data_IF_871963002496
#
_entry.id   IF_871963002496
#
_cell.length_a   1.000
_cell.length_b   1.000
_cell.length_c   1.000
_cell.angle_alpha   90.00
_cell.angle_beta   90.00
_cell.angle_gamma   90.00
#
_symmetry.space_group_name_H-M   'P 1'
#
loop_
_entity.id
_entity.type
_entity.pdbx_description
1 polymer ?
#
# COMPACT_ATOMS: atom_id res chain seq x y z
N UNK A 1 -4.48 23.74 -13.61
CA UNK A 1 -3.56 22.56 -13.79
C UNK A 1 -2.29 23.05 -12.48
N UNK A 2 -1.86 21.78 -11.80
CA UNK A 2 -1.01 21.40 -10.94
C UNK A 2 0.07 21.41 -10.72
N UNK A 3 1.30 21.79 -10.92
CA UNK A 3 2.44 21.34 -10.73
C UNK A 3 2.56 20.15 -9.37
N UNK A 4 3.31 18.63 -10.22
CA UNK A 4 4.24 17.97 -9.14
C UNK A 4 5.24 17.60 -10.11
N UNK A 5 6.26 17.38 -8.54
CA UNK A 5 7.38 16.45 -8.68
C UNK A 5 7.11 15.04 -8.16
N UNK A 6 7.40 14.09 -8.84
CA UNK A 6 7.73 12.37 -8.22
C UNK A 6 9.21 12.33 -7.73
N UNK A 7 9.20 11.80 -6.32
CA UNK A 7 10.25 11.50 -5.84
C UNK A 7 10.49 10.07 -4.74
N UNK A 8 11.37 9.37 -5.00
CA UNK A 8 11.59 7.94 -4.15
C UNK A 8 12.52 7.86 -2.98
N UNK A 9 12.26 7.44 -1.89
CA UNK A 9 12.63 6.86 -0.81
C UNK A 9 13.30 5.46 -0.75
N UNK A 10 14.49 5.02 -1.46
CA UNK A 10 14.38 3.25 -1.12
C UNK A 10 13.26 2.38 -1.93
N UNK A 11 12.58 2.82 -3.14
CA UNK A 11 11.05 2.63 -3.79
C UNK A 11 10.31 3.10 -2.90
N UNK A 12 10.09 3.72 -1.78
CA UNK A 12 8.60 4.14 -1.19
C UNK A 12 8.92 5.35 -1.91
N UNK A 13 7.60 5.70 -2.92
CA UNK A 13 7.41 6.84 -3.45
C UNK A 13 6.19 7.87 -3.50
N UNK A 14 6.43 8.91 -3.92
CA UNK A 14 5.71 10.09 -3.35
C UNK A 14 5.38 10.81 -4.51
N UNK A 15 4.05 11.82 -4.55
CA UNK A 15 3.50 12.55 -5.57
C UNK A 15 4.48 14.18 -4.33
N UNK A 16 5.29 15.15 -4.85
CA UNK A 16 5.36 15.67 -3.88
C UNK A 16 4.95 17.28 -4.85
N UNK A 17 4.07 17.85 -3.81
CA UNK A 17 3.40 19.68 -4.56
C UNK A 17 3.76 20.45 -3.89
N UNK A 18 4.48 21.62 -4.06
CA UNK A 18 4.77 22.96 -3.43
C UNK A 18 3.93 23.96 -3.38
N UNK A 19 3.31 23.87 -1.97
CA UNK A 19 2.33 25.11 -1.63
C UNK A 19 2.88 26.50 -0.68
N UNK A 20 4.22 26.43 -0.81
CA UNK A 20 4.77 26.98 0.19
C UNK A 20 4.30 28.66 -0.30
N UNK A 21 4.05 29.12 -1.04
CA UNK A 21 3.89 29.98 -1.89
C UNK A 21 2.20 30.48 -2.25
N UNK A 22 1.77 29.46 -1.84
CA UNK A 22 -0.01 29.70 -2.11
C UNK A 22 -0.21 28.77 -3.65
N UNK A 23 -0.50 27.47 -3.66
CA UNK A 23 -1.25 26.72 -4.61
C UNK A 23 -2.91 27.29 -4.80
N UNK A 24 -2.91 28.01 -5.83
CA UNK A 24 -4.02 28.38 -6.19
C UNK A 24 -4.87 27.68 -6.81
N UNK A 25 -5.91 26.48 -6.71
CA UNK A 25 -6.79 25.78 -7.11
C UNK A 25 -8.07 26.66 -7.11
N UNK A 26 -8.67 27.36 -8.42
CA UNK A 26 -9.80 27.97 -8.58
C UNK A 26 -9.65 29.75 -8.51
N UNK A 27 -10.47 30.40 -8.92
CA UNK A 27 -10.30 31.93 -8.45
C UNK A 27 -10.71 32.79 -6.91
N UNK A 28 -10.09 31.21 -6.27
CA UNK A 28 -10.23 31.65 -4.78
C UNK A 28 -8.58 32.08 -3.96
N UNK A 29 -7.41 31.74 -4.61
CA UNK A 29 -6.00 31.79 -4.10
C UNK A 29 -5.91 31.55 -2.93
N UNK A 30 -6.36 30.42 -2.18
CA UNK A 30 -5.92 29.52 -1.40
C UNK A 30 -5.32 28.40 -1.49
N UNK A 31 -4.38 27.44 -0.32
CA UNK A 31 -4.01 26.72 -0.29
C UNK A 31 -4.33 25.67 -0.96
N UNK A 32 -4.12 24.53 -1.86
CA UNK A 32 -4.87 23.50 -2.35
C UNK A 32 -4.94 22.25 -0.99
N UNK A 33 -6.44 22.15 -0.63
CA UNK A 33 -6.84 20.96 0.18
C UNK A 33 -6.67 19.96 -0.90
N UNK A 34 -6.70 19.09 -0.33
CA UNK A 34 -6.73 17.94 -1.20
C UNK A 34 -8.09 17.04 -0.35
N UNK A 35 -8.79 17.01 -0.42
CA UNK A 35 -9.44 15.90 0.11
C UNK A 35 -9.15 14.09 0.23
N UNK A 36 -9.15 13.02 0.93
CA UNK A 36 -9.03 12.22 0.64
C UNK A 36 -8.90 11.54 -0.60
N UNK A 37 -10.80 11.59 -0.85
CA UNK A 37 -10.85 10.97 -2.44
C UNK A 37 -9.73 11.46 -3.60
N UNK A 38 -9.42 12.46 -3.98
CA UNK A 38 -8.57 13.05 -4.13
C UNK A 38 -6.88 12.84 -4.60
N UNK A 39 -6.74 12.34 -3.06
CA UNK A 39 -5.43 11.32 -2.56
C UNK A 39 -5.50 10.29 -3.22
N UNK A 40 -6.81 9.44 -2.89
CA UNK A 40 -6.86 8.08 -3.63
C UNK A 40 -6.44 8.38 -5.22
N UNK A 41 -7.51 8.73 -5.63
CA UNK A 41 -7.54 9.04 -7.25
C UNK A 41 -5.95 9.11 -7.47
N UNK A 42 -5.21 10.36 -7.08
CA UNK A 42 -4.22 10.15 -7.34
C UNK A 42 -2.86 9.41 -7.49
N UNK A 43 -2.57 8.90 -6.50
CA UNK A 43 -2.24 7.11 -5.61
C UNK A 43 -2.19 6.29 -6.53
N UNK A 44 -3.47 5.92 -6.86
CA UNK A 44 -3.93 4.94 -8.07
C UNK A 44 -3.04 4.71 -8.75
N UNK A 45 -2.31 3.68 -9.08
CA UNK A 45 -1.06 3.16 -10.09
C UNK A 45 -2.04 2.96 -11.39
N UNK A 46 -3.27 3.33 -11.74
CA UNK A 46 -3.81 2.49 -13.15
C UNK A 46 -4.23 3.72 -13.64
N UNK A 47 -5.16 4.24 -13.37
CA UNK A 47 -5.79 5.54 -13.29
C UNK A 47 -5.29 6.69 -12.52
N UNK A 48 -4.36 6.37 -11.71
CA UNK A 48 -3.90 8.47 -11.40
C UNK A 48 -2.84 8.13 -12.00
N UNK A 49 -1.59 9.07 -10.89
CA UNK A 49 -0.34 9.13 -11.25
C UNK A 49 0.45 7.56 -10.66
N UNK A 50 0.27 7.52 -9.71
CA UNK A 50 0.36 6.28 -9.30
C UNK A 50 1.35 6.90 -7.96
N UNK A 51 1.85 6.09 -6.43
CA UNK A 51 2.32 6.25 -5.63
C UNK A 51 2.00 6.25 -4.44
N UNK A 52 2.88 5.67 -3.10
CA UNK A 52 2.99 5.41 -1.64
C UNK A 52 1.92 6.49 -1.20
N UNK A 53 1.63 7.68 -1.38
CA UNK A 53 1.28 9.23 -0.98
C UNK A 53 1.90 10.15 -1.71
N UNK A 54 1.16 11.45 -1.18
CA UNK A 54 1.01 12.62 -1.49
C UNK A 54 1.79 13.41 -0.44
N UNK A 55 2.78 14.71 -0.75
CA UNK A 55 3.40 15.38 0.53
C UNK A 55 3.24 16.39 -0.05
N UNK A 56 2.43 17.93 0.57
CA UNK A 56 2.41 19.07 0.61
C UNK A 56 3.61 19.71 0.87
N UNK A 57 4.17 20.20 0.71
CA UNK A 57 4.91 21.47 1.68
C UNK A 57 4.13 22.67 1.36
N UNK A 58 3.78 23.63 3.09
CA UNK A 58 3.20 24.16 3.07
C UNK A 58 3.77 25.62 3.44
N UNK A 59 3.31 26.87 3.55
CA UNK A 59 3.88 27.67 4.47
C UNK A 59 3.84 27.24 6.30
N UNK A 60 4.98 27.62 7.27
CA UNK A 60 4.54 27.69 8.31
C UNK A 60 3.69 27.72 9.54
N UNK A 61 3.53 27.19 10.20
CA UNK A 61 2.24 28.19 10.95
C UNK A 61 2.96 28.81 12.68
N UNK A 62 4.07 27.85 12.82
CA UNK A 62 4.62 27.91 14.23
C UNK A 62 6.18 28.05 14.43
N UNK A 63 6.46 29.01 13.47
CA UNK A 63 7.85 29.32 13.40
C UNK A 63 8.69 28.77 12.58
N UNK A 64 8.84 27.31 12.12
CA UNK A 64 9.44 26.35 11.10
C UNK A 64 9.73 27.70 9.71
N UNK A 65 10.45 26.96 9.32
CA UNK A 65 10.48 27.76 7.48
C UNK A 65 9.64 26.69 6.74
N UNK A 66 9.37 25.95 6.94
CA UNK A 66 7.53 25.55 6.01
C UNK A 66 7.54 24.00 6.80
N UNK A 67 6.14 23.84 6.60
CA UNK A 67 5.54 22.62 7.24
C UNK A 67 4.94 21.59 5.72
N UNK A 68 5.58 20.68 6.46
CA UNK A 68 4.90 19.41 5.52
C UNK A 68 3.45 18.47 6.11
N UNK A 69 2.65 18.13 5.30
CA UNK A 69 1.48 17.26 5.51
C UNK A 69 1.62 16.31 4.58
N UNK A 70 1.55 14.96 4.99
CA UNK A 70 1.74 13.89 4.21
C UNK A 70 0.21 12.94 4.23
N UNK A 71 0.03 12.36 2.51
CA UNK A 71 -0.98 11.45 2.69
C UNK A 71 -1.00 10.59 2.25
N UNK A 72 -1.50 8.69 3.09
CA UNK A 72 -0.95 8.06 2.48
C UNK A 72 -2.44 7.33 1.19
N UNK A 73 -1.67 6.97 0.27
CA UNK A 73 -2.73 6.33 -1.02
C UNK A 73 -4.43 6.06 -0.76
N UNK A 74 -4.75 5.80 0.65
CA UNK A 74 -5.74 5.51 0.76
C UNK A 74 -6.33 6.64 1.76
N UNK A 75 -5.54 7.91 1.61
CA UNK A 75 -6.45 9.46 1.68
C UNK A 75 -5.67 9.59 3.22
N UNK A 76 -5.55 8.68 4.27
CA UNK A 76 -5.21 8.84 5.58
C UNK A 76 -3.98 9.66 5.71
N UNK A 77 -3.97 10.49 6.89
CA UNK A 77 -2.48 11.58 7.23
C UNK A 77 -2.08 10.83 8.42
N UNK A 78 -0.79 10.47 8.14
CA UNK A 78 0.24 9.86 8.84
C UNK A 78 1.13 11.38 10.01
N UNK A 79 1.58 10.86 10.89
CA UNK A 79 2.00 12.02 11.47
C UNK A 79 3.29 12.33 10.98
N UNK A 80 3.96 11.11 10.41
CA UNK A 80 5.61 11.60 9.91
C UNK A 80 5.34 10.63 9.18
N UNK A 81 6.34 10.37 8.14
CA UNK A 81 7.34 9.26 7.25
C UNK A 81 8.34 9.83 6.72
N UNK A 82 9.61 9.02 7.53
CA UNK A 82 10.83 8.96 7.21
C UNK A 82 11.17 9.43 5.96
N UNK A 83 11.14 8.28 5.22
CA UNK A 83 11.59 8.43 3.33
C UNK A 83 10.82 9.37 3.06
N UNK A 84 9.74 10.01 3.18
CA UNK A 84 8.93 10.72 2.72
C UNK A 84 9.69 12.83 3.29
N UNK A 85 10.19 12.86 4.68
CA UNK A 85 10.66 14.15 4.51
C UNK A 85 12.49 14.07 3.92
N UNK A 86 12.90 12.54 3.53
CA UNK A 86 14.04 12.99 2.59
C UNK A 86 13.70 12.95 1.35
N UNK A 87 12.37 12.65 0.58
CA UNK A 87 12.00 13.19 -0.62
C UNK A 87 11.90 14.60 -0.30
N UNK A 88 10.98 15.47 0.38
CA UNK A 88 11.03 16.40 1.03
C UNK A 88 12.09 17.41 0.73
N UNK A 89 12.94 17.41 1.80
CA UNK A 89 14.21 17.75 1.66
C UNK A 89 15.00 17.96 0.46
N UNK A 90 15.13 16.89 -0.44
CA UNK A 90 15.50 16.77 -1.91
C UNK A 90 14.94 17.47 -2.62
N UNK A 91 13.87 17.36 -2.73
CA UNK A 91 13.01 18.38 -3.79
C UNK A 91 13.23 19.71 -3.01
N UNK A 92 13.42 20.40 -2.06
CA UNK A 92 13.28 21.79 -1.45
C UNK A 92 14.79 22.25 -1.98
N UNK A 93 15.61 21.59 -1.98
CA UNK A 93 17.37 21.58 -2.37
C UNK A 93 17.50 21.67 -3.86
N UNK A 94 16.45 20.19 -5.02
CA UNK A 94 16.61 20.70 -6.21
C UNK A 94 15.79 21.83 -6.55
N UNK A 95 14.76 22.24 -6.22
CA UNK A 95 14.04 23.51 -6.86
C UNK A 95 14.84 24.69 -6.23
N UNK A 96 15.30 24.77 -4.76
CA UNK A 96 15.96 26.22 -4.43
C UNK A 96 17.25 26.79 -4.95
N UNK A 97 17.55 25.56 -5.29
CA UNK A 97 19.26 25.40 -5.56
C UNK A 97 20.33 25.23 -4.81
N UNK A 98 20.13 24.67 -3.68
CA UNK A 98 20.51 24.71 -1.87
C UNK A 98 21.71 23.83 -2.30
N UNK A 99 23.23 24.07 -1.68
CA UNK A 99 23.89 23.55 -1.45
C UNK A 99 24.15 22.08 -0.18
N UNK A 100 25.18 21.44 -0.36
CA UNK A 100 25.48 20.81 0.98
C UNK A 100 25.47 21.47 2.59
N UNK A 101 25.06 20.89 3.41
CA UNK A 101 25.11 21.90 4.46
C UNK A 101 23.72 22.42 4.89
N UNK A 102 23.08 22.39 3.88
CA UNK A 102 21.65 23.33 4.18
C UNK A 102 20.85 22.35 5.03
N UNK A 103 20.34 22.80 5.94
CA UNK A 103 19.32 22.29 6.82
C UNK A 103 17.78 22.89 7.04
N UNK A 104 17.06 21.86 7.00
CA UNK A 104 15.56 22.97 7.35
C UNK A 104 14.66 22.43 8.18
N UNK A 105 14.60 22.91 8.75
CA UNK A 105 13.07 23.13 10.10
C UNK A 105 11.58 23.03 9.95
N UNK A 106 11.41 21.53 9.71
CA UNK A 106 10.52 21.24 8.97
C UNK A 106 9.37 21.20 9.82
N UNK A 107 8.14 21.97 10.15
CA UNK A 107 6.64 21.30 11.12
C UNK A 107 6.50 20.19 10.37
N UNK A 108 5.89 18.99 11.19
CA UNK A 108 5.55 18.32 10.59
C UNK A 108 4.40 17.70 12.22
N UNK A 109 3.28 16.66 12.19
CA UNK A 109 2.38 16.37 13.06
C UNK A 109 2.70 15.64 14.40
N UNK A 110 4.42 15.37 13.93
CA UNK A 110 5.08 14.55 15.08
C UNK A 110 5.75 15.66 15.79
N UNK A 111 5.78 17.12 15.31
CA UNK A 111 6.52 18.14 15.79
C UNK A 111 7.71 18.32 14.58
N UNK A 112 8.79 18.94 15.19
CA UNK A 112 9.68 19.90 14.48
C UNK A 112 10.76 18.78 14.19
N UNK A 113 11.02 18.26 12.66
CA UNK A 113 11.74 17.98 12.25
C UNK A 113 13.02 18.57 11.49
N UNK A 114 14.41 17.69 11.33
CA UNK A 114 15.50 18.66 10.77
C UNK A 114 16.21 18.09 9.43
N UNK A 115 16.01 17.51 8.83
CA UNK A 115 16.73 17.32 7.52
C UNK A 115 17.85 18.05 7.12
N UNK A 116 18.68 17.77 6.69
CA UNK A 116 20.33 18.43 6.15
C UNK A 116 20.72 17.69 5.12
N UNK A 117 20.75 18.35 4.10
CA UNK A 117 21.91 17.80 2.87
C UNK A 117 23.23 17.80 3.12
N UNK A 118 23.54 16.45 2.53
CA UNK A 118 24.86 15.97 2.51
C UNK A 118 25.97 16.10 1.57
N UNK A 119 27.38 15.87 1.88
CA UNK A 119 28.07 16.73 0.42
C UNK A 119 28.22 15.70 -0.14
N UNK A 120 27.45 14.20 -0.17
CA UNK A 120 27.12 13.53 -1.16
C UNK A 120 25.80 13.21 -1.87
N UNK A 121 24.61 14.18 -1.31
CA UNK A 121 23.30 14.66 -1.53
C UNK A 121 22.44 13.47 -1.29
N UNK A 122 22.91 12.87 -0.45
CA UNK A 122 22.42 11.93 0.65
C UNK A 122 21.49 13.40 1.52
N UNK A 123 20.09 12.89 2.57
CA UNK A 123 19.92 13.47 3.24
C UNK A 123 19.92 12.92 4.71
N UNK A 124 20.39 13.64 5.73
CA UNK A 124 20.84 12.58 7.15
C UNK A 124 19.22 13.74 7.68
N UNK A 125 18.94 13.03 8.45
CA UNK A 125 17.38 13.30 9.24
C UNK A 125 17.96 12.59 10.96
N UNK A 126 17.57 13.90 11.97
CA UNK A 126 17.69 13.55 13.09
C UNK A 126 16.02 12.68 13.34
N UNK A 127 16.04 11.76 14.05
CA UNK A 127 15.06 11.18 14.42
C UNK A 127 14.79 10.56 15.44
N UNK A 128 15.42 11.22 16.68
CA UNK A 128 15.14 11.42 17.86
C UNK A 128 15.71 10.63 18.89
N UNK A 129 15.74 10.41 20.06
CA UNK A 129 16.24 9.16 21.05
C UNK A 129 15.28 8.32 21.05
N UNK A 130 15.51 6.92 20.80
CA UNK A 130 14.57 5.29 21.11
C UNK A 130 14.07 5.73 22.23
N UNK A 131 12.67 4.89 22.43
CA UNK A 131 12.14 4.41 23.37
C UNK A 131 12.12 2.91 23.57
N UNK A 132 13.04 2.79 24.96
CA UNK A 132 13.70 1.44 25.64
C UNK A 132 12.40 1.10 26.94
N UNK A 133 11.55 1.66 26.88
CA UNK A 133 10.55 1.08 28.28
C UNK A 133 9.51 0.75 27.63
N UNK A 134 8.95 -0.76 27.98
CA UNK A 134 7.99 -1.59 27.89
C UNK A 134 6.90 -0.87 27.31
N UNK A 135 6.37 0.33 28.27
CA UNK A 135 4.93 0.88 27.99
C UNK A 135 5.20 2.12 27.15
N UNK A 136 6.01 2.29 26.56
CA UNK A 136 6.26 3.33 25.39
C UNK A 136 6.32 3.14 24.19
N UNK A 137 7.06 1.50 24.38
CA UNK A 137 7.13 0.43 23.16
C UNK A 137 5.63 -0.40 22.81
N UNK A 138 4.83 -0.13 23.59
CA UNK A 138 3.46 -0.67 24.28
C UNK A 138 3.72 -2.48 23.70
N UNK A 139 5.06 -2.97 24.80
CA UNK A 139 4.42 -4.50 24.78
C UNK A 139 4.82 -4.99 26.19
N UNK A 140 4.25 -6.44 26.09
CA UNK A 140 4.17 -7.31 27.76
C UNK A 140 5.86 -7.86 27.95
N UNK A 141 6.59 -7.73 26.88
CA UNK A 141 8.33 -8.25 27.28
C UNK A 141 8.72 -7.34 28.47
N UNK A 142 9.04 -8.13 28.67
CA UNK A 142 10.00 -8.01 30.12
C UNK A 142 11.36 -7.02 29.90
N UNK A 143 12.18 -6.02 30.48
CA UNK A 143 13.49 -5.36 30.25
C UNK A 143 14.02 -6.55 30.51
N UNK A 144 15.08 -7.17 29.72
CA UNK A 144 15.97 -7.79 29.99
C UNK A 144 17.69 -7.30 30.46
N UNK A 145 18.97 -7.83 30.50
CA UNK A 145 20.22 -7.40 30.81
C UNK A 145 20.56 -6.25 30.36
N UNK A 146 20.27 -6.31 29.15
CA UNK A 146 21.20 -5.28 27.62
C UNK A 146 19.99 -3.93 27.93
N UNK A 147 19.24 -3.64 28.68
CA UNK A 147 17.84 -2.52 29.00
C UNK A 147 18.01 -2.33 28.13
N UNK A 148 16.62 -3.35 26.92
CA UNK A 148 15.57 -3.12 26.55
C UNK A 148 14.90 -4.39 26.43
N UNK A 149 13.07 -4.27 26.10
CA UNK A 149 12.25 -5.10 26.45
C UNK A 149 12.84 -6.27 25.42
N UNK A 150 12.88 -7.59 25.55
CA UNK A 150 13.52 -8.50 25.08
C UNK A 150 12.70 -9.49 25.82
N UNK A 151 12.62 -11.28 24.84
CA UNK A 151 12.65 -12.45 25.27
C UNK A 151 12.45 -13.75 24.09
N UNK A 152 11.41 -14.76 24.44
CA UNK A 152 11.65 -15.06 23.37
C UNK A 152 9.72 -15.32 23.28
N UNK A 153 9.82 -15.94 22.04
CA UNK A 153 8.09 -16.14 21.31
C UNK A 153 8.46 -17.79 21.00
N UNK A 154 7.10 -18.07 20.92
CA UNK A 154 6.95 -19.33 19.71
C UNK A 154 5.35 -18.50 18.97
N UNK A 155 5.78 -18.63 17.86
CA UNK A 155 5.29 -18.32 16.92
C UNK A 155 5.36 -18.96 15.46
N UNK A 156 4.14 -20.15 15.08
CA UNK A 156 3.98 -20.96 14.43
C UNK A 156 5.24 -22.37 14.27
N UNK A 157 5.15 -22.22 16.01
CA UNK A 157 6.30 -23.71 16.03
C UNK A 157 7.46 -23.20 15.88
N UNK A 158 7.93 -21.74 15.41
CA UNK A 158 9.43 -20.83 15.72
C UNK A 158 9.52 -20.29 16.99
N UNK A 159 10.62 -20.77 17.82
CA UNK A 159 11.04 -20.36 18.95
C UNK A 159 12.03 -18.93 18.44
N UNK A 160 11.31 -17.96 18.73
CA UNK A 160 12.39 -16.49 17.94
C UNK A 160 12.70 -15.67 19.20
N UNK A 161 14.00 -15.57 19.07
CA UNK A 161 14.60 -14.71 20.49
C UNK A 161 14.66 -12.78 19.22
N UNK A 162 13.97 -12.39 20.14
CA UNK A 162 13.01 -11.08 19.86
C UNK A 162 13.66 -9.92 20.71
N UNK A 163 13.43 -8.40 20.47
CA UNK A 163 13.84 -7.39 21.43
C UNK A 163 13.07 -6.52 21.18
N UNK A 164 12.65 -5.48 21.17
CA UNK A 164 11.78 -4.58 20.87
C UNK A 164 12.33 -3.17 21.40
N UNK A 165 11.86 -2.05 20.61
CA UNK A 165 12.14 -0.31 20.50
C UNK A 165 11.40 0.43 20.06
N UNK A 166 11.05 1.46 20.25
CA UNK A 166 10.11 2.12 19.88
C UNK A 166 11.23 3.81 19.51
N UNK A 167 10.36 4.00 17.69
CA UNK A 167 10.99 5.50 17.61
C UNK A 167 9.70 6.15 17.70
N UNK A 168 8.52 6.69 18.11
CA UNK A 168 7.29 6.83 18.21
C UNK A 168 6.31 6.09 17.32
N UNK A 169 6.67 4.62 17.08
CA UNK A 169 6.36 3.49 16.82
C UNK A 169 6.60 2.37 17.30
N UNK A 170 5.81 1.21 17.53
CA UNK A 170 7.03 0.00 18.06
C UNK A 170 7.15 -0.77 17.11
N UNK A 171 8.47 -1.61 17.19
CA UNK A 171 9.11 -2.08 16.31
C UNK A 171 9.58 -3.37 16.85
N UNK A 172 9.48 -4.52 16.76
CA UNK A 172 10.00 -5.93 17.19
C UNK A 172 11.30 -6.24 15.72
N UNK A 173 12.39 -6.72 16.62
CA UNK A 173 13.57 -7.01 15.89
C UNK A 173 14.03 -8.68 16.45
N UNK A 174 14.46 -9.43 15.12
CA UNK A 174 14.41 -10.68 15.51
C UNK A 174 15.78 -11.06 14.41
N UNK A 175 17.19 -11.30 15.23
CA UNK A 175 18.25 -11.73 14.99
C UNK A 175 17.98 -12.92 14.31
N UNK A 176 18.29 -13.47 13.38
CA UNK A 176 18.46 -14.75 12.05
C UNK A 176 19.62 -14.99 11.63
N UNK A 177 19.89 -15.88 11.40
CA UNK A 177 21.17 -16.24 10.34
C UNK A 177 21.41 -15.64 8.94
N UNK A 178 20.08 -16.25 8.14
CA UNK A 178 19.86 -15.80 6.99
C UNK A 178 18.48 -15.18 6.69
N UNK A 179 18.48 -13.75 6.30
CA UNK A 179 17.21 -12.98 6.18
C UNK A 179 16.07 -13.37 4.51
N UNK A 180 17.29 -14.01 4.13
CA UNK A 180 16.76 -14.78 2.86
C UNK A 180 15.67 -16.24 2.96
N UNK A 181 16.00 -16.41 3.93
CA UNK A 181 15.59 -17.58 4.21
C UNK A 181 14.12 -17.79 5.43
N UNK A 182 13.85 -16.52 5.74
CA UNK A 182 12.67 -16.21 6.68
C UNK A 182 11.30 -16.23 5.50
N UNK A 183 10.06 -17.15 6.33
CA UNK A 183 9.11 -17.05 5.97
C UNK A 183 8.36 -15.56 6.31
N UNK A 184 8.99 -14.29 5.60
CA UNK A 184 8.16 -12.89 6.06
C UNK A 184 6.82 -13.15 6.11
N UNK A 185 5.84 -13.38 5.65
CA UNK A 185 4.83 -13.33 5.38
C UNK A 185 3.81 -14.19 6.30
N UNK A 186 4.59 -15.60 6.97
CA UNK A 186 4.33 -15.95 7.50
C UNK A 186 4.16 -15.50 9.33
N UNK A 187 5.35 -15.59 9.39
CA UNK A 187 6.29 -14.75 10.78
C UNK A 187 5.51 -13.55 10.66
N UNK A 188 5.78 -12.69 9.66
CA UNK A 188 5.54 -11.28 10.00
C UNK A 188 4.29 -10.92 10.45
N UNK A 189 2.92 -11.06 9.43
CA UNK A 189 1.81 -11.31 9.62
C UNK A 189 1.31 -11.93 11.63
N UNK A 190 2.30 -12.78 11.76
CA UNK A 190 1.76 -13.30 13.02
C UNK A 190 2.23 -12.91 14.39
N UNK A 191 3.69 -12.32 14.02
CA UNK A 191 4.11 -11.33 14.79
C UNK A 191 3.85 -10.01 15.05
N UNK A 192 3.06 -9.18 13.87
CA UNK A 192 2.35 -7.96 14.28
C UNK A 192 1.36 -7.97 15.03
N UNK A 193 0.28 -8.83 14.97
CA UNK A 193 -0.55 -8.92 16.23
C UNK A 193 -0.62 -9.84 16.98
N UNK A 194 0.86 -10.43 17.07
CA UNK A 194 1.36 -11.31 18.60
C UNK A 194 0.94 -10.66 20.04
N UNK A 195 0.37 -11.11 20.83
CA UNK A 195 -0.39 -10.75 22.12
C UNK A 195 0.61 -10.16 23.38
N UNK A 196 1.97 -10.60 22.76
CA UNK A 196 2.68 -9.70 23.34
C UNK A 196 2.89 -8.12 22.97
N UNK A 197 2.89 -7.65 21.90
CA UNK A 197 2.23 -6.24 21.60
C UNK A 197 0.71 -5.58 21.39
N UNK A 198 0.26 -5.33 22.44
CA UNK A 198 -1.26 -4.63 22.52
C UNK A 198 -1.54 -3.70 21.54
N UNK A 199 -0.36 -2.81 20.72
CA UNK A 199 -0.86 -1.81 19.75
C UNK A 199 -0.15 -2.09 18.25
N UNK A 200 -0.25 -3.84 18.29
CA UNK A 200 0.03 -4.55 17.03
C UNK A 200 1.82 -4.24 16.94
N UNK A 201 2.81 -4.58 16.06
CA UNK A 201 3.86 -4.23 15.70
C UNK A 201 4.57 -3.91 14.29
N UNK A 202 5.49 -3.04 14.09
CA UNK A 202 5.98 -2.93 12.89
C UNK A 202 7.62 -4.38 13.34
N UNK A 203 7.65 -5.39 12.39
CA UNK A 203 8.52 -6.42 12.80
C UNK A 203 9.60 -6.29 11.95
N UNK A 204 10.96 -6.71 12.20
CA UNK A 204 12.17 -6.53 11.54
C UNK A 204 13.40 -7.95 12.05
N UNK A 205 13.33 -8.39 10.85
CA UNK A 205 14.02 -9.44 10.43
C UNK A 205 15.48 -9.08 9.99
N UNK A 206 16.23 -9.34 10.67
CA UNK A 206 17.71 -8.89 10.43
C UNK A 206 19.07 -9.83 11.07
N UNK A 207 19.66 -9.75 10.10
CA UNK A 207 21.15 -10.76 9.50
C UNK A 207 22.19 -9.48 9.80
N UNK A 208 22.79 -10.13 11.13
CA UNK A 208 24.16 -9.10 10.96
C UNK A 208 25.55 -10.12 10.21
N UNK A 209 26.05 -9.02 9.33
CA UNK A 209 26.92 -9.42 8.22
C UNK A 209 28.24 -9.10 9.07
N UNK A 210 28.11 -8.44 9.41
CA UNK A 210 29.46 -7.56 10.14
C UNK A 210 28.90 -6.16 11.59
N UNK A 211 29.81 -6.20 12.10
CA UNK A 211 29.55 -4.70 13.40
C UNK A 211 28.87 -3.47 12.90
N UNK A 212 29.04 -3.36 11.74
CA UNK A 212 28.68 -2.25 11.29
C UNK A 212 27.99 -2.44 9.68
N UNK A 213 27.63 -3.66 9.35
CA UNK A 213 26.65 -4.05 8.65
C UNK A 213 25.70 -5.21 8.65
N UNK A 214 24.31 -4.60 8.44
CA UNK A 214 23.18 -5.07 8.99
C UNK A 214 22.75 -5.54 7.62
N UNK A 215 21.27 -6.69 7.02
CA UNK A 215 20.90 -7.10 6.40
C UNK A 215 19.50 -6.90 7.02
N UNK A 216 18.29 -6.71 6.55
CA UNK A 216 17.23 -6.57 7.33
C UNK A 216 15.78 -6.68 6.26
N UNK A 217 14.29 -7.34 6.75
CA UNK A 217 13.84 -7.85 5.54
C UNK A 217 12.24 -6.89 6.99
N UNK A 218 11.52 -6.66 6.19
CA UNK A 218 10.44 -5.75 7.09
C UNK A 218 8.95 -6.17 6.61
N UNK A 219 8.17 -6.11 7.79
CA UNK A 219 7.24 -6.60 7.63
C UNK A 219 6.05 -5.34 8.32
N UNK A 220 5.62 -4.37 7.89
CA UNK A 220 5.17 -3.24 8.54
C UNK A 220 3.50 -3.30 8.81
N UNK A 221 3.65 -2.57 9.88
CA UNK A 221 2.03 -2.73 10.69
C UNK A 221 1.30 -2.24 9.60
N UNK A 222 0.12 -3.25 9.92
CA UNK A 222 -0.79 -2.92 8.33
C UNK A 222 -0.66 -2.64 6.89
N UNK A 223 0.84 -2.81 6.96
CA UNK A 223 1.10 -2.34 5.32
C UNK A 223 1.68 -3.89 4.95
N UNK A 224 2.31 -4.55 6.05
CA UNK A 224 2.69 -6.08 4.96
C UNK A 224 4.31 -5.84 5.07
N UNK A 225 5.07 -6.69 3.67
CA UNK A 225 6.16 -6.37 3.35
C UNK A 225 6.19 -5.52 3.05
N UNK A 226 7.49 -4.46 2.79
CA UNK A 226 7.96 -3.12 2.14
C UNK A 226 8.92 -2.88 2.36
N UNK A 227 9.57 -2.06 0.90
CA UNK A 227 10.83 -1.79 0.28
C UNK A 227 11.57 -1.50 1.65
N UNK A 228 11.28 -0.45 2.59
CA UNK A 228 12.17 0.44 3.19
C UNK A 228 11.16 0.88 4.62
N UNK A 229 11.88 0.53 5.53
CA UNK A 229 11.28 1.54 6.97
C UNK A 229 12.36 2.49 7.79
N UNK A 230 12.30 3.48 7.91
CA UNK A 230 13.44 4.20 8.41
C UNK A 230 13.23 4.18 9.89
N UNK A 231 12.14 4.49 10.28
CA UNK A 231 11.72 4.05 12.06
C UNK A 231 12.75 2.51 12.60
N UNK A 232 11.73 1.40 11.18
CA UNK A 232 12.26 0.13 11.67
C UNK A 232 13.69 0.00 11.69
N UNK A 233 14.77 0.57 10.80
CA UNK A 233 16.27 0.72 10.45
C UNK A 233 17.36 1.25 11.65
N UNK A 234 16.31 2.47 12.22
CA UNK A 234 17.04 3.32 13.62
C UNK A 234 16.70 1.99 14.62
N UNK A 235 15.52 1.62 14.72
CA UNK A 235 15.02 0.49 15.80
C UNK A 235 16.33 -0.73 16.20
N UNK A 236 16.34 -1.01 14.77
CA UNK A 236 16.92 -2.65 14.44
C UNK A 236 18.51 -2.31 14.69
N UNK A 237 19.20 -0.76 14.56
CA UNK A 237 20.42 -0.58 14.95
C UNK A 237 20.38 -0.66 16.53
N UNK A 238 19.60 -0.17 17.35
CA UNK A 238 19.36 0.34 18.62
C UNK A 238 19.36 -0.87 19.19
N UNK A 239 18.45 -2.13 18.73
CA UNK A 239 18.09 -3.35 19.16
C UNK A 239 19.43 -4.20 19.15
N UNK A 240 20.25 -4.08 17.40
CA UNK A 240 21.13 -4.83 17.37
C UNK A 240 22.39 -4.25 18.44
N UNK A 241 23.15 -3.31 18.96
CA UNK A 241 24.05 -2.94 19.34
C UNK A 241 24.18 -2.96 20.85
N UNK A 242 22.62 -2.97 21.04
CA UNK A 242 22.44 -3.29 22.40
C UNK A 242 22.40 -4.76 22.85
N UNK A 243 22.16 -5.95 22.22
CA UNK A 243 22.29 -6.96 22.15
C UNK A 243 23.96 -7.54 21.79
N UNK A 244 24.62 -6.56 21.43
CA UNK A 244 25.94 -7.23 21.23
C UNK A 244 26.57 -7.56 19.69
N UNK A 245 25.18 -7.25 18.86
CA UNK A 245 25.41 -8.08 17.24
C UNK A 245 25.98 -6.53 16.32
N UNK A 246 26.16 -5.14 16.85
CA UNK A 246 26.16 -4.57 16.25
C UNK A 246 27.15 -2.75 16.17
N UNK A 247 27.95 -2.32 16.23
CA UNK A 247 28.06 -1.02 16.50
C UNK A 247 27.56 0.14 16.85
N UNK A 248 26.94 0.68 17.34
CA UNK A 248 26.25 2.24 17.54
C UNK A 248 26.19 3.13 15.82
N UNK A 249 27.34 2.89 15.18
CA UNK A 249 27.02 3.38 13.33
C UNK A 249 27.39 2.13 12.48
N UNK A 250 25.74 1.57 11.77
CA UNK A 250 26.15 0.64 10.93
C UNK A 250 25.36 1.31 9.90
N UNK A 251 25.50 0.45 8.41
CA UNK A 251 24.65 0.49 7.17
C UNK A 251 23.79 -0.57 7.59
N UNK A 252 22.70 -0.39 6.94
CA UNK A 252 21.61 -1.00 6.96
C UNK A 252 21.12 -1.17 5.67
N UNK A 253 21.21 -2.32 4.78
CA UNK A 253 20.50 -3.00 3.85
C UNK A 253 19.07 -3.59 3.47
N UNK A 254 18.56 -2.66 3.40
CA UNK A 254 16.67 -3.54 2.87
C UNK A 254 16.17 -3.43 1.41
N UNK A 255 15.47 -4.12 1.56
CA UNK A 255 15.31 -4.47 -0.30
C UNK A 255 15.24 -3.79 -1.05
N UNK A 256 14.60 -2.51 -0.59
CA UNK A 256 15.06 -1.18 -1.75
C UNK A 256 16.45 -0.56 -1.63
N UNK A 257 17.36 -0.60 -0.77
CA UNK A 257 18.52 0.04 -1.17
C UNK A 257 18.86 0.07 0.37
N UNK A 258 19.94 0.80 0.74
CA UNK A 258 20.55 1.29 2.26
C UNK A 258 20.54 2.67 2.91
N UNK A 259 20.24 2.31 3.93
CA UNK A 259 20.58 3.58 5.36
C UNK A 259 21.66 3.20 6.06
N UNK A 260 22.04 4.48 6.20
CA UNK A 260 23.21 4.82 7.38
C UNK A 260 23.16 5.43 8.55
N UNK A 261 22.64 4.52 9.69
CA UNK A 261 22.26 4.70 10.77
C UNK A 261 23.25 5.05 11.96
N UNK A 262 23.42 6.22 12.10
CA UNK A 262 24.25 6.28 13.62
C UNK A 262 23.09 6.62 15.15
N UNK A 263 23.23 5.95 16.31
CA UNK A 263 23.08 6.19 17.08
C UNK A 263 23.89 7.02 17.88
N UNK A 264 24.07 8.24 18.31
CA UNK A 264 25.42 9.46 18.60
C UNK A 264 24.91 9.28 20.30
N UNK A 265 26.20 9.28 21.01
CA UNK A 265 26.55 9.04 22.58
C UNK A 265 26.13 9.97 23.14
N UNK A 266 26.63 11.28 22.51
CA UNK A 266 26.40 12.94 22.74
C UNK A 266 25.19 13.62 23.56
N UNK A 267 24.30 13.33 22.51
CA UNK A 267 23.42 13.65 22.43
C UNK A 267 21.90 12.40 22.78
N UNK A 268 22.04 11.22 22.67
CA UNK A 268 21.71 9.88 22.78
C UNK A 268 20.45 9.75 21.61
N UNK A 269 21.06 10.93 20.31
CA UNK A 269 19.85 10.96 19.07
C UNK A 269 20.23 9.45 17.99
N UNK A 270 19.18 9.71 17.42
CA UNK A 270 19.50 8.75 16.24
C UNK A 270 19.54 9.42 15.39
N UNK A 271 20.89 9.54 13.98
CA UNK A 271 20.61 10.17 12.74
C UNK A 271 20.49 8.65 11.57
N UNK A 272 19.22 9.41 10.98
CA UNK A 272 19.24 8.41 9.76
C UNK A 272 19.43 8.81 8.43
N UNK A 273 20.91 8.36 7.65
CA UNK A 273 21.01 9.35 6.52
C UNK A 273 20.86 7.98 5.26
N UNK A 274 20.02 8.76 4.01
CA UNK A 274 20.03 7.59 3.08
C UNK A 274 19.08 8.72 1.81
N UNK A 275 19.93 7.76 0.93
CA UNK A 275 19.53 8.43 -0.63
C UNK A 275 17.26 9.03 -0.56
N UNK A 276 17.61 9.71 -1.31
CA UNK A 276 16.25 10.70 -1.97
C UNK A 276 15.89 10.91 -3.91
N UNK A 277 15.51 10.57 -4.49
CA UNK A 277 15.38 10.83 -6.03
C UNK A 277 14.36 11.31 -6.85
N UNK A 278 14.59 12.02 -7.37
CA UNK A 278 13.59 12.67 -8.41
C UNK A 278 13.31 11.52 -9.49
N UNK A 279 11.94 10.99 -9.89
CA UNK A 279 12.01 10.43 -11.04
C UNK A 279 11.46 10.95 -12.08
N UNK A 280 10.52 11.82 -11.95
CA UNK A 280 9.76 12.57 -12.99
C UNK A 280 9.34 13.92 -12.50
N UNK A 281 8.91 14.61 -13.57
CA UNK A 281 7.99 15.89 -13.21
C UNK A 281 6.64 15.92 -13.90
N UNK A 282 5.71 16.74 -13.36
CA UNK A 282 4.30 16.61 -14.41
C UNK A 282 3.35 17.55 -14.10
N UNK A 283 2.68 17.65 -14.86
CA UNK A 283 1.42 18.34 -14.25
C UNK A 283 -0.43 17.60 -14.75
N UNK A 284 -0.69 17.58 -13.34
CA UNK A 284 -1.90 17.37 -13.02
C UNK A 284 -3.34 17.64 -14.05
N UNK A 285 -3.47 17.23 -14.76
CA UNK A 285 -5.68 17.46 -15.47
C UNK A 285 -6.31 18.23 -14.29
N UNK A 286 -6.88 18.79 -14.22
CA UNK A 286 -8.24 19.67 -13.37
C UNK A 286 -8.73 18.64 -12.52
N UNK A 287 -9.68 17.87 -13.83
CA UNK A 287 -10.34 16.93 -13.46
C UNK A 287 -9.61 15.08 -12.29
N UNK A 288 -8.84 15.40 -12.20
CA UNK A 288 -8.29 14.37 -11.44
C UNK A 288 -8.15 14.80 -10.16
N UNK A 289 -8.33 16.07 -9.82
CA UNK A 289 -8.15 16.62 -8.27
C UNK A 289 -9.98 17.16 -8.30
N UNK A 290 -10.64 17.66 -9.07
CA UNK A 290 -11.80 18.15 -9.02
C UNK A 290 -12.46 17.11 -8.42
N UNK A 291 -13.35 17.03 -7.54
CA UNK A 291 -14.89 16.00 -7.36
C UNK A 291 -15.43 16.19 -8.16
N UNK A 292 -16.06 15.06 -9.34
CA UNK A 292 -17.15 14.97 -9.76
C UNK A 292 -18.47 15.86 -9.13
N UNK A 293 -19.07 16.67 -9.33
CA UNK A 293 -20.00 17.49 -9.23
C UNK A 293 -20.97 16.61 -9.79
N UNK A 294 -21.53 15.29 -8.62
CA UNK A 294 -22.93 14.83 -8.96
C UNK A 294 -24.17 15.88 -8.95
N UNK A 295 -24.86 16.40 -9.68
CA UNK A 295 -25.82 17.19 -9.02
C UNK A 295 -26.74 15.48 -8.53
N UNK A 296 -27.39 16.37 -7.32
CA UNK A 296 -28.12 15.42 -6.37
C UNK A 296 -29.56 14.72 -7.21
N UNK A 297 -29.28 13.30 -7.46
CA UNK A 297 -29.98 13.00 -8.27
C UNK A 297 -31.68 13.88 -7.58
N UNK A 298 -31.92 14.74 -8.86
CA UNK A 298 -33.42 15.24 -8.44
C UNK A 298 -34.31 14.09 -8.26
N UNK A 299 -35.14 14.46 -6.89
CA UNK A 299 -36.11 13.29 -6.16
C UNK A 299 -37.26 13.65 -7.48
N UNK A 300 -37.96 12.54 -7.92
CA UNK A 300 -38.92 12.33 -9.01
C UNK A 300 -39.87 13.08 -9.20
N UNK A 301 -39.95 14.41 -10.00
CA UNK A 301 -40.91 14.98 -9.82
C UNK A 301 -42.03 14.69 -9.88
N UNK A 302 -42.91 15.26 -8.95
CA UNK A 302 -44.19 14.66 -8.04
C UNK A 302 -45.40 14.71 -9.14
N UNK A 303 -44.73 14.80 -10.77
CA UNK A 303 -45.84 15.04 -11.44
C UNK A 303 -46.10 13.91 -12.13
N UNK A 304 -45.12 12.93 -12.38
CA UNK A 304 -45.16 11.75 -13.18
C UNK A 304 -46.44 10.39 -12.46
N UNK A 305 -47.12 10.73 -11.53
CA UNK A 305 -47.57 9.52 -10.77
C UNK A 305 -49.15 9.70 -11.56
N UNK A 306 -49.29 10.22 -12.76
CA UNK A 306 -50.59 10.54 -12.88
C UNK A 306 -50.85 10.46 -14.75
N UNK A 307 -49.83 10.03 -15.11
CA UNK A 307 -49.52 9.33 -16.57
C UNK A 307 -49.08 7.78 -16.94
N UNK A 308 -49.27 7.00 -16.64
CA UNK A 308 -48.97 5.62 -17.54
C UNK A 308 -50.27 4.46 -16.95
N UNK A 309 -51.62 4.56 -16.56
CA UNK A 309 -52.50 3.90 -17.01
C UNK A 309 -53.07 3.66 -17.83
N UNK A 310 -52.50 2.71 -19.05
CA UNK A 310 -52.62 2.54 -20.49
C UNK A 310 -53.00 0.85 -20.20
N UNK A 311 -53.84 0.68 -21.23
CA UNK A 311 -53.78 -1.12 -21.22
C UNK A 311 -52.69 -1.41 -22.11
N UNK A 312 -52.21 -2.62 -21.58
CA UNK A 312 -51.16 -3.49 -23.06
C UNK A 312 -52.16 -3.90 -23.77
N UNK A 313 -51.56 -3.98 -25.47
CA UNK A 313 -52.40 -4.58 -26.32
C UNK A 313 -52.10 -6.38 -26.19
N UNK A 314 -53.42 -6.91 -26.97
CA UNK A 314 -52.99 -8.23 -27.06
C UNK A 314 -51.91 -8.47 -27.64
N UNK A 315 -51.24 -9.92 -27.23
CA UNK A 315 -49.88 -10.32 -27.63
C UNK A 315 -50.83 -11.57 -28.76
N UNK A 316 -50.85 -11.80 -29.64
CA UNK A 316 -51.00 -12.78 -30.99
C UNK A 316 -50.01 -13.75 -30.23
N UNK A 317 -50.06 -15.28 -30.56
CA UNK A 317 -49.35 -16.01 -30.14
C UNK A 317 -48.67 -16.55 -31.67
N UNK A 318 -47.50 -16.08 -31.60
CA UNK A 318 -46.64 -17.12 -32.60
C UNK A 318 -45.44 -17.89 -31.98
N UNK A 319 -45.68 -19.24 -31.95
CA UNK A 319 -45.09 -20.65 -31.66
C UNK A 319 -43.50 -20.80 -32.61
N UNK A 320 -42.74 -20.46 -31.60
CA UNK A 320 -41.67 -21.14 -31.96
C UNK A 320 -41.48 -22.64 -30.58
N UNK A 321 -41.45 -23.34 -31.27
CA UNK A 321 -41.26 -25.07 -30.21
C UNK A 321 -39.84 -25.33 -29.95
N UNK A 322 -39.13 -25.30 -28.69
CA UNK A 322 -38.21 -25.57 -28.65
C UNK A 322 -38.00 -27.29 -28.21
N UNK A 323 -37.70 -27.85 -28.95
CA UNK A 323 -36.79 -29.44 -29.32
C UNK A 323 -36.29 -29.25 -27.54
N UNK A 324 -36.81 -30.39 -26.86
CA UNK A 324 -36.28 -30.97 -25.33
C UNK A 324 -34.86 -31.64 -26.21
N UNK A 325 -33.83 -31.48 -25.41
CA UNK A 325 -33.09 -32.22 -25.67
C UNK A 325 -32.73 -34.00 -25.41
N UNK A 326 -32.61 -34.87 -26.17
CA UNK A 326 -32.35 -35.93 -25.96
C UNK A 326 -31.82 -36.40 -25.03
N UNK A 327 -32.26 -37.60 -24.29
CA UNK A 327 -31.76 -38.24 -22.94
C UNK A 327 -30.47 -38.53 -23.33
N UNK A 328 -29.56 -38.77 -21.92
CA UNK A 328 -28.77 -40.41 -21.44
C UNK A 328 -27.19 -40.25 -21.98
N UNK A 329 -26.55 -38.62 -20.97
CA UNK A 329 -25.02 -38.76 -21.23
C UNK A 329 -24.92 -38.41 -20.13
N UNK A 330 -23.73 -38.96 -19.13
CA UNK A 330 -23.53 -38.59 -17.75
C UNK A 330 -22.49 -37.01 -18.30
N UNK A 331 -23.16 -36.61 -17.02
CA UNK A 331 -22.92 -34.83 -16.73
C UNK A 331 -21.33 -35.02 -16.53
N UNK A 332 -20.04 -34.30 -17.20
CA UNK A 332 -19.47 -34.37 -17.06
C UNK A 332 -19.00 -32.79 -16.48
N UNK A 333 -18.87 -32.56 -14.97
CA UNK A 333 -18.61 -31.93 -13.99
C UNK A 333 -17.07 -31.77 -13.76
N UNK A 334 -16.66 -30.47 -14.96
CA UNK A 334 -15.01 -30.22 -15.24
C UNK A 334 -14.52 -29.19 -13.79
N UNK A 335 -15.34 -29.23 -13.09
CA UNK A 335 -15.19 -28.49 -11.48
C UNK A 335 -14.36 -29.34 -10.99
N UNK A 336 -14.88 -30.82 -10.90
CA UNK A 336 -14.37 -31.52 -10.13
C UNK A 336 -13.06 -32.44 -10.21
N UNK A 337 -12.96 -32.52 -11.85
CA UNK A 337 -12.05 -33.84 -12.67
C UNK A 337 -10.89 -32.87 -13.08
N UNK A 338 -10.96 -30.74 -12.67
CA UNK A 338 -9.85 -30.35 -13.24
C UNK A 338 -9.04 -29.99 -12.35
N UNK A 339 -8.05 -30.39 -11.52
CA UNK A 339 -7.29 -29.89 -10.72
C UNK A 339 -6.77 -28.60 -10.31
N UNK A 340 -6.40 -28.04 -12.06
CA UNK A 340 -5.73 -27.23 -12.02
C UNK A 340 -6.07 -26.11 -13.80
N UNK A 341 -7.59 -26.04 -13.38
CA UNK A 341 -8.50 -25.07 -14.57
C UNK A 341 -7.90 -25.78 -15.73
N UNK A 342 -9.28 -25.78 -16.63
CA UNK A 342 -9.13 -26.38 -18.16
C UNK A 342 -8.60 -25.32 -19.35
N UNK A 343 -7.19 -24.75 -19.10
CA UNK A 343 -6.97 -23.59 -19.57
C UNK A 343 -6.40 -24.37 -21.12
N UNK A 344 -6.36 -25.69 -21.79
CA UNK A 344 -5.74 -25.79 -22.65
C UNK A 344 -7.39 -27.06 -23.40
N UNK A 345 -7.69 -27.54 -24.18
CA UNK A 345 -8.56 -28.63 -24.06
C UNK A 345 -7.96 -29.98 -24.57
N UNK A 346 -7.20 -29.77 -25.55
CA UNK A 346 -6.39 -30.74 -26.18
C UNK A 346 -5.42 -31.51 -24.80
N UNK A 347 -5.47 -30.89 -23.59
CA UNK A 347 -4.70 -31.26 -22.45
C UNK A 347 -5.58 -32.14 -21.17
N UNK A 348 -7.04 -31.97 -21.88
CA UNK A 348 -8.17 -32.79 -20.78
C UNK A 348 -8.03 -34.08 -20.79
N UNK A 349 -7.99 -34.32 -19.09
CA UNK A 349 -7.66 -36.10 -19.36
C UNK A 349 -8.80 -36.60 -19.92
N UNK A 350 -10.01 -36.37 -19.86
CA UNK A 350 -11.33 -37.26 -20.27
C UNK A 350 -11.44 -37.09 -22.54
N UNK A 351 -11.12 -38.03 -22.35
CA UNK A 351 -10.78 -38.48 -23.72
C UNK A 351 -12.33 -38.07 -24.39
N UNK A 352 -13.04 -38.61 -23.88
CA UNK A 352 -14.60 -38.45 -24.74
C UNK A 352 -14.91 -36.86 -25.11
N UNK A 353 -14.62 -35.81 -23.43
CA UNK A 353 -14.43 -34.55 -23.70
C UNK A 353 -13.90 -34.18 -24.79
N UNK A 354 -12.34 -34.56 -25.04
CA UNK A 354 -11.55 -33.94 -26.38
C UNK A 354 -12.42 -34.17 -27.38
N UNK A 355 -12.64 -35.41 -27.61
CA UNK A 355 -13.25 -35.90 -29.14
C UNK A 355 -14.47 -34.80 -29.32
N UNK A 356 -15.52 -34.48 -28.07
CA UNK A 356 -16.31 -33.48 -28.51
C UNK A 356 -15.74 -31.68 -28.74
N UNK A 357 -15.01 -31.72 -28.13
CA UNK A 357 -14.61 -30.34 -28.38
C UNK A 357 -14.12 -30.36 -30.15
N UNK A 358 -12.95 -31.77 -30.21
CA UNK A 358 -12.43 -31.70 -31.64
C UNK A 358 -13.35 -31.47 -32.74
N UNK A 359 -14.63 -32.32 -32.40
CA UNK A 359 -15.91 -32.52 -33.42
C UNK A 359 -16.19 -31.13 -33.11
N UNK A 360 -17.03 -30.51 -32.11
CA UNK A 360 -17.04 -28.95 -32.55
C UNK A 360 -16.04 -28.14 -33.07
N UNK A 361 -15.12 -27.84 -33.23
CA UNK A 361 -14.19 -27.14 -34.49
C UNK A 361 -13.85 -28.06 -35.72
N UNK A 362 -13.86 -28.73 -35.76
CA UNK A 362 -13.73 -29.01 -37.23
C UNK A 362 -14.99 -29.34 -38.19
N UNK A 363 -16.14 -29.16 -36.98
CA UNK A 363 -17.69 -29.18 -37.70
C UNK A 363 -17.99 -27.68 -38.44
N UNK A 364 -17.26 -26.61 -37.93
CA UNK A 364 -17.54 -24.94 -37.67
C UNK A 364 -16.69 -24.69 -38.30
N UNK A 365 -17.05 -23.11 -38.95
CA UNK A 365 -16.60 -21.89 -39.65
C UNK A 365 -15.53 -21.29 -38.06
N UNK A 366 -14.41 -20.58 -38.43
CA UNK A 366 -13.95 -19.58 -37.44
C UNK A 366 -15.21 -18.42 -36.79
N UNK A 367 -15.89 -17.94 -38.18
CA UNK A 367 -16.87 -16.70 -37.80
C UNK A 367 -18.20 -17.71 -36.95
N UNK A 368 -18.94 -19.18 -37.13
CA UNK A 368 -20.03 -19.61 -36.60
C UNK A 368 -19.01 -19.67 -35.33
N UNK A 369 -17.40 -19.64 -35.07
CA UNK A 369 -17.20 -20.43 -33.61
C UNK A 369 -16.90 -18.95 -32.64
N UNK A 370 -17.15 -17.40 -33.46
CA UNK A 370 -16.88 -16.60 -32.65
C UNK A 370 -18.44 -15.63 -32.36
N UNK A 371 -19.40 -16.27 -33.63
CA UNK A 371 -21.28 -15.81 -33.00
C UNK A 371 -21.67 -17.02 -31.71
N UNK A 372 -20.91 -18.18 -31.56
CA UNK A 372 -21.20 -18.40 -30.49
C UNK A 372 -20.45 -17.91 -29.28
N UNK A 373 -19.61 -17.63 -29.40
CA UNK A 373 -18.76 -16.97 -27.99
C UNK A 373 -19.31 -15.93 -27.73
N UNK A 374 -19.70 -14.74 -28.94
CA UNK A 374 -20.57 -13.50 -28.23
C UNK A 374 -21.72 -13.78 -27.78
N UNK A 375 -22.79 -14.34 -28.55
CA UNK A 375 -24.33 -15.03 -28.27
C UNK A 375 -24.13 -15.46 -26.74
N UNK A 376 -23.23 -16.56 -26.57
CA UNK A 376 -23.36 -17.14 -25.31
C UNK A 376 -23.21 -15.86 -24.11
N UNK A 377 -22.29 -14.59 -24.60
CA UNK A 377 -21.91 -14.01 -23.44
C UNK A 377 -23.38 -13.02 -22.98
N UNK A 378 -23.94 -12.82 -23.82
CA UNK A 378 -24.98 -11.86 -24.09
C UNK A 378 -26.28 -12.79 -23.12
N UNK A 379 -26.06 -13.88 -23.84
CA UNK A 379 -26.56 -14.68 -22.73
C UNK A 379 -26.88 -14.88 -21.43
N UNK A 380 -25.78 -15.01 -21.23
CA UNK A 380 -25.31 -15.10 -19.59
C UNK A 380 -25.45 -13.88 -18.96
N UNK A 381 -24.99 -12.65 -19.74
CA UNK A 381 -25.50 -11.14 -19.44
C UNK A 381 -26.72 -11.33 -19.16
N UNK A 382 -27.56 -11.26 -19.79
CA UNK A 382 -29.36 -11.53 -19.98
C UNK A 382 -29.73 -12.01 -18.73
N UNK A 383 -29.52 -13.51 -18.83
CA UNK A 383 -29.96 -14.03 -17.67
C UNK A 383 -29.66 -13.49 -16.13
N UNK A 384 -28.65 -12.93 -15.69
CA UNK A 384 -28.10 -12.45 -15.05
C UNK A 384 -29.10 -11.17 -14.58
N UNK A 385 -29.59 -10.95 -15.51
CA UNK A 385 -30.51 -9.55 -15.28
C UNK A 385 -31.91 -10.34 -15.08
N UNK A 386 -32.57 -11.35 -15.72
CA UNK A 386 -33.84 -11.86 -15.60
C UNK A 386 -33.65 -12.74 -13.94
N UNK A 387 -32.79 -12.86 -13.54
CA UNK A 387 -32.55 -13.83 -12.09
C UNK A 387 -32.04 -13.19 -10.92
N UNK A 388 -31.99 -12.27 -10.78
CA UNK A 388 -31.61 -11.28 -9.99
C UNK A 388 -33.38 -10.54 -8.95
N UNK A 389 -33.94 -11.23 -8.85
CA UNK A 389 -35.39 -11.66 -7.73
C UNK A 389 -34.88 -12.41 -6.69
N UNK A 390 -34.77 -11.89 -5.93
CA UNK A 390 -34.68 -12.77 -4.51
C UNK A 390 -35.52 -13.15 -4.00
N UNK A 391 -36.30 -13.99 -3.60
CA UNK A 391 -37.74 -14.95 -3.21
C UNK A 391 -37.60 -13.96 -1.84
N UNK A 392 -38.64 -13.60 -1.13
CA UNK A 392 -38.48 -12.88 0.46
C UNK A 392 -39.27 -14.17 0.51
N UNK A 393 -38.87 -14.37 1.37
CA UNK A 393 -39.76 -15.74 2.18
C UNK A 393 -40.83 -15.12 3.18
N UNK A 394 -41.95 -15.49 3.32
CA UNK A 394 -43.29 -15.49 3.94
C UNK A 394 -43.76 -16.39 5.27
N UNK A 395 -42.23 -16.48 5.82
CA UNK A 395 -43.35 -17.43 7.33
C UNK A 395 -42.83 -18.42 7.18
N UNK A 396 -42.13 -19.00 8.51
CA UNK A 396 -42.54 -19.31 9.61
C UNK A 396 -41.62 -19.64 10.80
#
# INVERSE_FOLDING_TARGET
MLQFSKYQGLGNDFLLLDSRHGLAFGDGGGPVDLDPESIRRLCDRRYGVGGDGVILALPPREGGELRMRIFNADGTEPEMCGNGIRCLARFLADTDGDSPGRSWQIETLAGRIVPELQADGRIRVDMGAPFLEPEQVPTTLPVGPQGLPQGELEVDGYRLRVAAAGMGNPHVVIPVEDVAAVDLEGLGAALEVHPAFPARTNVHFVQALQPQHLVMRVWERGAGPTLACGTGACATLVACHLLGLSERRARLDLPGGSLEIDWDDASGHLFMTGPAEAVFQGVLAPDLIALPEFPPLAPPADDDAAAMAAPLPDAAPDVIASAAPATGVPDIDCSTACVNGCVRPEACASAEARARVEALLGGRSLDELVDLATTSLESRTRARFTSGGIPVDPGV
#
